data_IF_075777891304
#
_entry.id   IF_075777891304
#
_cell.length_a   1.000
_cell.length_b   1.000
_cell.length_c   1.000
_cell.angle_alpha   90.00
_cell.angle_beta   90.00
_cell.angle_gamma   90.00
#
_symmetry.space_group_name_H-M   'P 1'
#
loop_
_entity.id
_entity.type
_entity.pdbx_description
1 polymer ?
#
# COMPACT_ATOMS: atom_id res chain seq x y z
N UNK A 1 -52.29 8.22 -18.67
CA UNK A 1 -53.03 6.89 -18.71
C UNK A 1 -51.40 5.82 -18.16
N UNK A 2 -51.22 6.16 -17.41
CA UNK A 2 -50.01 5.14 -16.86
C UNK A 2 -50.33 3.47 -16.59
N UNK A 3 -49.91 2.54 -17.00
CA UNK A 3 -49.65 1.16 -16.41
C UNK A 3 -48.83 1.28 -15.75
N UNK A 4 -48.97 1.01 -14.48
CA UNK A 4 -48.06 0.42 -13.41
C UNK A 4 -47.38 -0.97 -14.10
N UNK A 5 -46.15 -1.01 -13.89
CA UNK A 5 -45.51 -2.26 -13.91
C UNK A 5 -44.87 -2.54 -12.25
N UNK A 6 -45.54 -3.35 -11.71
CA UNK A 6 -45.52 -3.97 -10.20
C UNK A 6 -44.05 -4.81 -10.30
N UNK A 7 -43.04 -4.29 -9.46
CA UNK A 7 -42.17 -5.22 -8.92
C UNK A 7 -42.09 -6.41 -8.01
N UNK A 8 -42.10 -7.29 -8.81
CA UNK A 8 -42.16 -8.88 -8.50
C UNK A 8 -40.70 -9.14 -7.52
N UNK A 9 -40.13 -8.32 -6.98
CA UNK A 9 -38.52 -8.75 -5.99
C UNK A 9 -39.18 -9.72 -4.77
N UNK A 10 -39.82 -11.00 -4.88
CA UNK A 10 -39.86 -11.69 -3.88
C UNK A 10 -38.82 -12.00 -3.21
N UNK A 11 -38.08 -11.44 -1.75
CA UNK A 11 -37.29 -11.58 -1.20
C UNK A 11 -36.44 -13.23 -0.88
N UNK A 12 -35.96 -13.82 -1.34
CA UNK A 12 -35.51 -15.21 -1.82
C UNK A 12 -35.20 -15.44 -0.05
N UNK A 13 -35.66 -16.47 0.72
CA UNK A 13 -35.56 -16.91 2.04
C UNK A 13 -34.09 -17.14 2.11
N UNK A 14 -33.14 -16.10 2.93
CA UNK A 14 -31.67 -16.79 3.50
C UNK A 14 -32.05 -18.19 4.29
N UNK A 15 -31.31 -19.24 3.48
CA UNK A 15 -30.87 -20.24 4.37
C UNK A 15 -29.87 -20.05 5.30
N UNK A 16 -30.55 -19.98 6.39
CA UNK A 16 -29.93 -19.74 7.52
C UNK A 16 -29.08 -21.18 7.71
N UNK A 17 -27.72 -21.70 7.55
CA UNK A 17 -27.39 -22.94 7.66
C UNK A 17 -26.74 -22.87 9.34
N UNK A 18 -27.45 -23.35 10.24
CA UNK A 18 -27.31 -23.50 11.38
C UNK A 18 -25.87 -24.48 11.62
N UNK A 19 -24.42 -23.98 11.82
CA UNK A 19 -23.44 -24.53 12.30
C UNK A 19 -23.67 -24.35 14.01
N UNK A 20 -24.44 -25.34 14.28
CA UNK A 20 -24.17 -25.83 15.77
C UNK A 20 -22.64 -26.76 15.90
N UNK A 21 -21.87 -26.40 16.18
CA UNK A 21 -20.72 -26.99 16.88
C UNK A 21 -19.35 -26.45 17.20
N UNK A 22 -19.86 -25.67 18.10
CA UNK A 22 -19.00 -25.21 19.11
C UNK A 22 -18.58 -26.58 19.81
N UNK A 23 -17.43 -26.88 19.44
CA UNK A 23 -16.88 -28.09 20.35
C UNK A 23 -16.25 -27.26 21.26
N UNK A 24 -16.70 -27.89 22.44
CA UNK A 24 -15.25 -27.22 23.76
C UNK A 24 -14.67 -27.76 23.93
N UNK A 25 -13.08 -27.01 23.55
CA UNK A 25 -11.60 -27.19 23.87
C UNK A 25 -11.93 -27.88 25.55
N UNK A 26 -11.29 -29.48 25.30
CA UNK A 26 -11.18 -30.38 26.15
C UNK A 26 -9.86 -30.12 26.78
N UNK A 27 -9.84 -29.11 27.91
CA UNK A 27 -8.59 -29.35 28.72
C UNK A 27 -8.43 -30.49 29.45
N UNK A 28 -7.54 -31.52 29.11
CA UNK A 28 -7.87 -32.85 30.13
C UNK A 28 -7.40 -32.44 31.44
N UNK A 29 -8.24 -32.00 32.19
CA UNK A 29 -8.15 -32.22 33.62
C UNK A 29 -7.40 -33.19 34.42
N UNK A 30 -5.82 -32.60 34.73
CA UNK A 30 -4.98 -33.20 36.16
C UNK A 30 -6.05 -32.86 37.06
N UNK A 31 -6.46 -34.38 37.52
CA UNK A 31 -7.02 -34.55 39.15
C UNK A 31 -6.02 -34.07 39.74
N UNK A 32 -6.11 -33.12 40.26
CA UNK A 32 -5.19 -32.54 41.97
C UNK A 32 -6.05 -32.68 42.70
N UNK A 33 -6.22 -33.11 43.51
CA UNK A 33 -7.23 -32.79 45.01
C UNK A 33 -7.20 -31.70 45.41
N UNK A 34 -8.53 -31.00 45.80
CA UNK A 34 -8.98 -29.34 46.27
C UNK A 34 -8.37 -29.37 47.75
N UNK A 35 -7.67 -29.51 48.11
CA UNK A 35 -7.25 -29.48 49.63
C UNK A 35 -7.72 -27.75 50.40
N UNK A 36 -8.52 -27.36 50.42
CA UNK A 36 -8.67 -26.16 50.66
C UNK A 36 -7.36 -25.39 51.99
N UNK A 37 -7.10 -24.31 51.41
CA UNK A 37 -5.72 -23.84 52.36
C UNK A 37 -6.55 -23.07 53.62
N UNK A 38 -6.42 -23.80 54.73
CA UNK A 38 -6.37 -23.05 55.90
C UNK A 38 -5.41 -22.07 56.01
N UNK A 39 -5.70 -20.96 56.87
CA UNK A 39 -4.89 -19.90 57.32
C UNK A 39 -3.88 -20.02 58.15
N UNK A 40 -3.33 -21.22 58.64
CA UNK A 40 -2.32 -21.52 59.80
C UNK A 40 -1.15 -21.91 58.88
N UNK A 41 -0.29 -21.69 58.06
CA UNK A 41 0.65 -22.37 57.20
C UNK A 41 1.85 -20.75 57.68
N UNK A 42 1.45 -19.37 57.12
CA UNK A 42 2.45 -18.69 56.91
C UNK A 42 2.45 -17.60 58.60
N UNK A 43 4.27 -18.63 58.62
CA UNK A 43 4.85 -17.43 60.38
C UNK A 43 5.24 -16.18 59.44
N UNK A 44 5.00 -15.43 59.97
CA UNK A 44 4.98 -13.88 59.44
C UNK A 44 6.58 -13.68 60.20
N UNK A 45 7.87 -14.53 60.01
CA UNK A 45 8.88 -14.88 60.58
C UNK A 45 9.70 -13.79 59.77
N UNK A 46 9.67 -13.70 58.69
CA UNK A 46 9.81 -13.48 57.51
C UNK A 46 9.85 -11.92 57.76
N UNK A 47 9.03 -11.11 58.31
CA UNK A 47 8.80 -9.96 58.38
C UNK A 47 9.62 -9.29 60.06
N UNK A 48 9.87 -9.82 60.60
CA UNK A 48 10.70 -9.46 62.12
C UNK A 48 11.95 -9.47 61.90
N UNK A 49 12.30 -9.22 60.81
CA UNK A 49 13.88 -8.57 60.80
C UNK A 49 13.68 -6.79 59.99
N UNK A 50 12.36 -6.59 59.74
CA UNK A 50 12.12 -5.06 59.30
C UNK A 50 11.76 -4.18 60.53
N UNK A 51 11.90 -4.56 61.71
CA UNK A 51 11.70 -3.70 62.97
C UNK A 51 12.65 -3.74 63.93
N UNK A 52 13.61 -4.12 63.36
CA UNK A 52 14.52 -4.35 64.51
C UNK A 52 15.96 -3.45 64.36
N UNK A 53 16.19 -2.50 65.36
CA UNK A 53 17.37 -0.92 65.55
C UNK A 53 18.98 -2.09 65.19
N UNK A 54 18.96 -2.73 64.04
CA UNK A 54 20.60 -3.70 63.87
C UNK A 54 20.27 -3.41 61.97
N UNK A 55 20.07 -2.24 61.58
CA UNK A 55 20.47 -2.02 60.17
C UNK A 55 21.94 -2.49 59.54
N UNK A 56 22.86 -3.53 59.92
CA UNK A 56 24.13 -3.66 59.46
C UNK A 56 23.80 -3.26 57.83
N UNK A 57 24.97 -2.51 57.77
CA UNK A 57 25.33 -1.72 56.72
C UNK A 57 25.09 -2.79 55.68
N UNK A 58 24.37 -2.19 54.39
CA UNK A 58 24.53 -3.26 52.89
C UNK A 58 24.55 -2.19 51.76
N UNK A 59 26.29 -2.24 51.27
CA UNK A 59 26.29 -1.70 50.02
C UNK A 59 25.43 -1.90 49.04
N UNK A 60 24.99 -1.34 48.50
CA UNK A 60 24.18 -1.37 47.21
C UNK A 60 24.30 -2.62 46.72
N UNK A 61 23.07 -3.20 45.97
CA UNK A 61 23.29 -4.82 45.56
C UNK A 61 23.52 -4.39 44.42
N UNK A 62 24.58 -4.91 43.67
CA UNK A 62 24.38 -4.78 41.99
C UNK A 62 23.40 -5.24 41.47
N UNK A 63 23.13 -5.04 40.53
CA UNK A 63 22.16 -5.53 39.46
C UNK A 63 22.10 -6.88 39.52
N UNK A 64 21.05 -7.68 39.79
CA UNK A 64 21.17 -9.35 39.72
C UNK A 64 21.56 -9.66 38.52
N UNK A 65 22.41 -10.49 38.39
CA UNK A 65 23.15 -10.96 37.40
C UNK A 65 21.55 -11.99 36.16
N UNK A 66 21.54 -11.46 35.20
CA UNK A 66 20.49 -12.38 34.19
C UNK A 66 20.87 -13.67 34.06
N UNK A 67 19.64 -14.59 34.64
CA UNK A 67 19.98 -16.27 34.57
C UNK A 67 20.34 -16.66 33.22
N UNK A 68 20.98 -17.39 33.74
CA UNK A 68 21.44 -18.11 32.54
C UNK A 68 20.24 -18.63 31.21
N UNK A 69 19.24 -19.14 32.32
CA UNK A 69 18.21 -19.05 30.88
C UNK A 69 17.32 -17.75 30.41
N UNK A 70 17.67 -16.86 30.84
CA UNK A 70 17.58 -15.22 30.19
C UNK A 70 18.52 -14.91 29.26
N UNK A 71 20.03 -15.19 29.23
CA UNK A 71 21.09 -15.25 28.56
C UNK A 71 21.26 -16.30 27.60
N UNK A 72 20.86 -17.54 27.35
CA UNK A 72 20.66 -18.22 26.92
C UNK A 72 19.22 -18.63 25.56
N UNK A 73 18.16 -18.03 26.33
CA UNK A 73 17.03 -17.01 25.72
C UNK A 73 17.65 -16.22 24.37
N UNK A 74 18.33 -14.95 25.16
CA UNK A 74 18.47 -14.12 24.34
C UNK A 74 18.97 -14.14 23.13
N UNK A 75 20.39 -15.22 23.19
CA UNK A 75 21.27 -15.09 22.47
C UNK A 75 20.88 -16.18 21.56
N UNK A 76 19.67 -16.91 22.07
CA UNK A 76 19.18 -17.69 20.47
C UNK A 76 18.06 -16.59 20.04
N UNK A 77 17.97 -15.96 20.07
CA UNK A 77 16.86 -14.82 19.33
C UNK A 77 17.90 -14.06 18.91
N UNK A 78 19.21 -13.79 19.38
CA UNK A 78 20.27 -13.07 18.51
C UNK A 78 20.77 -14.04 17.15
N UNK A 79 20.59 -15.81 17.58
CA UNK A 79 21.11 -16.27 16.22
C UNK A 79 19.77 -16.33 15.43
N UNK A 80 18.81 -16.29 15.71
CA UNK A 80 17.27 -16.70 15.31
C UNK A 80 17.06 -15.22 14.35
N UNK A 81 17.56 -13.77 14.77
CA UNK A 81 16.87 -12.68 14.29
C UNK A 81 18.53 -12.67 13.46
N UNK A 82 19.82 -12.91 13.51
CA UNK A 82 21.09 -12.28 12.97
C UNK A 82 20.91 -12.03 11.04
N UNK A 83 20.62 -10.73 10.90
CA UNK A 83 20.72 -10.69 9.67
C UNK A 83 21.75 -11.01 8.34
N UNK A 84 23.07 -11.20 9.50
CA UNK A 84 23.94 -11.61 8.40
C UNK A 84 24.49 -13.24 8.66
N UNK A 85 22.92 -14.04 8.85
CA UNK A 85 23.39 -15.67 9.11
C UNK A 85 23.57 -16.07 7.30
N UNK A 86 24.39 -16.74 6.88
CA UNK A 86 24.29 -17.74 6.25
C UNK A 86 23.38 -18.52 5.62
N UNK A 87 22.72 -18.73 4.64
CA UNK A 87 21.70 -20.18 4.87
C UNK A 87 22.24 -21.20 5.13
N UNK A 88 22.13 -22.23 6.25
CA UNK A 88 22.42 -23.45 6.47
C UNK A 88 23.35 -24.24 5.48
N UNK A 89 24.58 -24.71 4.79
CA UNK A 89 24.99 -25.24 3.47
C UNK A 89 24.46 -26.49 3.80
N UNK A 90 23.80 -26.47 2.31
CA UNK A 90 22.98 -27.80 2.22
C UNK A 90 22.92 -28.72 2.11
N UNK A 91 25.12 -28.98 2.42
CA UNK A 91 25.92 -30.68 2.15
C UNK A 91 25.75 -31.21 3.82
N UNK A 92 25.43 -30.37 4.80
CA UNK A 92 25.24 -31.04 6.22
C UNK A 92 24.12 -31.68 6.52
N UNK A 93 22.84 -31.14 5.86
CA UNK A 93 21.66 -31.47 6.55
C UNK A 93 20.74 -32.27 5.74
N UNK A 94 21.43 -33.29 5.04
CA UNK A 94 21.15 -34.63 3.60
C UNK A 94 20.32 -35.69 4.60
N UNK A 95 20.41 -35.38 5.92
CA UNK A 95 19.52 -36.19 6.72
C UNK A 95 17.70 -36.36 6.89
N UNK A 96 17.55 -34.77 6.61
CA UNK A 96 16.15 -34.73 7.00
C UNK A 96 15.06 -34.26 5.58
N UNK A 97 13.96 -34.87 4.85
CA UNK A 97 13.51 -34.85 3.74
C UNK A 97 12.83 -33.26 3.50
N UNK A 98 13.40 -32.78 2.91
CA UNK A 98 13.75 -31.27 2.21
C UNK A 98 12.10 -30.55 1.98
N UNK A 99 11.06 -31.14 2.23
CA UNK A 99 9.46 -31.00 2.11
C UNK A 99 9.31 -29.93 2.65
N UNK A 100 9.70 -30.22 4.26
CA UNK A 100 8.62 -29.02 5.32
C UNK A 100 9.47 -28.36 6.21
N UNK A 101 10.49 -28.45 6.43
CA UNK A 101 11.47 -27.92 7.45
C UNK A 101 11.63 -26.20 7.17
N UNK A 102 11.52 -25.43 5.94
CA UNK A 102 11.31 -24.31 5.62
C UNK A 102 10.13 -23.56 6.58
N UNK A 103 9.01 -24.64 6.59
CA UNK A 103 7.52 -24.52 7.13
C UNK A 103 7.63 -24.41 8.98
N UNK A 104 9.00 -24.77 9.79
CA UNK A 104 8.69 -25.06 11.03
C UNK A 104 10.19 -24.39 11.61
N UNK A 105 11.04 -23.09 10.89
CA UNK A 105 11.63 -22.07 11.98
C UNK A 105 10.59 -21.16 11.89
N UNK A 106 10.62 -19.66 12.86
CA UNK A 106 9.97 -19.14 13.08
C UNK A 106 9.39 -18.21 11.80
N UNK A 107 10.40 -18.29 10.74
CA UNK A 107 9.88 -18.22 9.82
C UNK A 107 8.90 -18.49 8.76
N UNK A 108 8.85 -20.47 8.97
CA UNK A 108 8.26 -21.35 8.32
C UNK A 108 6.65 -21.32 9.17
N UNK A 109 6.60 -21.31 10.65
CA UNK A 109 5.30 -21.20 11.49
C UNK A 109 4.34 -20.22 11.12
N UNK A 110 4.86 -18.87 10.79
CA UNK A 110 4.15 -17.52 9.68
C UNK A 110 3.38 -18.41 8.90
N UNK A 111 4.42 -18.93 7.67
CA UNK A 111 4.52 -19.67 6.36
C UNK A 111 2.80 -20.70 6.31
N UNK A 112 2.44 -21.54 7.97
CA UNK A 112 2.04 -23.10 7.85
C UNK A 112 0.72 -22.19 7.93
N UNK A 113 0.20 -21.21 8.43
CA UNK A 113 -1.07 -20.70 8.93
C UNK A 113 -2.08 -20.37 7.65
N UNK A 114 -0.98 -20.61 6.68
CA UNK A 114 -1.07 -19.91 5.13
C UNK A 114 -1.58 -20.96 4.27
N UNK A 115 -1.82 -22.29 4.82
CA UNK A 115 -1.97 -23.48 3.94
C UNK A 115 -3.63 -23.44 4.03
N UNK A 116 -4.44 -22.40 4.65
CA UNK A 116 -5.76 -22.45 4.01
C UNK A 116 -6.23 -21.06 3.57
N UNK A 117 -5.12 -20.07 2.96
CA UNK A 117 -4.85 -18.79 2.43
C UNK A 117 -3.94 -19.10 1.37
N UNK A 118 -4.25 -19.74 0.14
CA UNK A 118 -3.62 -20.10 -1.24
C UNK A 118 -4.01 -19.14 -2.01
N UNK A 119 -5.63 -18.30 -1.23
CA UNK A 119 -5.91 -16.89 -2.03
C UNK A 119 -6.49 -16.17 -0.72
N UNK A 120 -6.06 -15.77 0.19
CA UNK A 120 -6.04 -15.06 1.51
C UNK A 120 -5.47 -13.80 1.59
N UNK A 121 -6.14 -12.77 1.25
CA UNK A 121 -5.91 -11.79 1.35
C UNK A 121 -4.51 -11.07 0.03
N UNK A 122 -5.52 -11.56 -0.80
CA UNK A 122 -4.24 -11.30 -2.24
C UNK A 122 -5.04 -10.04 -2.50
N UNK A 123 -4.40 -8.71 -2.54
CA UNK A 123 -5.01 -7.86 -3.37
C UNK A 123 -4.19 -6.68 -2.86
N UNK A 124 -3.93 -6.37 -1.35
CA UNK A 124 -3.12 -4.72 -1.69
C UNK A 124 -1.81 -4.77 -2.82
N UNK A 125 -1.48 -4.20 -3.00
CA UNK A 125 -0.09 -3.83 -4.00
C UNK A 125 0.68 -3.23 -2.55
N UNK A 126 -0.01 -2.79 -2.08
CA UNK A 126 1.14 -2.31 -0.44
C UNK A 126 1.19 -3.13 0.70
N UNK A 127 -0.08 -4.10 0.69
CA UNK A 127 0.31 -5.81 1.35
C UNK A 127 0.60 -6.96 1.25
N UNK A 128 0.61 -7.10 -0.45
CA UNK A 128 1.08 -8.11 -1.01
C UNK A 128 2.24 -8.77 -0.37
N UNK A 129 2.31 -10.10 0.34
CA UNK A 129 3.20 -10.67 1.00
C UNK A 129 3.16 -11.94 -0.08
N UNK A 130 4.40 -11.09 -1.56
CA UNK A 130 5.25 -12.03 -2.53
C UNK A 130 5.56 -13.00 -1.22
N UNK A 131 6.39 -14.16 -2.04
CA UNK A 131 6.96 -15.44 -1.05
C UNK A 131 7.91 -14.85 -0.60
N UNK A 132 8.15 -14.86 1.27
CA UNK A 132 9.30 -14.35 2.03
C UNK A 132 10.44 -13.52 1.40
N UNK A 133 10.63 -12.65 1.38
CA UNK A 133 11.93 -12.26 0.55
C UNK A 133 11.67 -11.26 -0.26
N UNK A 134 10.40 -11.05 -1.01
CA UNK A 134 10.71 -10.35 -2.28
C UNK A 134 9.95 -9.30 -1.85
N UNK A 135 9.22 -8.55 -0.39
CA UNK A 135 8.59 -7.81 -0.10
C UNK A 135 10.02 -6.14 -0.47
N UNK A 136 10.60 -6.98 0.08
CA UNK A 136 11.96 -5.66 -0.23
C UNK A 136 12.44 -5.37 -1.65
N UNK A 137 12.38 -6.78 -2.53
CA UNK A 137 12.55 -6.56 -3.84
C UNK A 137 12.00 -5.59 -4.52
N UNK A 138 10.66 -6.23 -4.28
CA UNK A 138 9.65 -5.87 -5.00
C UNK A 138 9.42 -3.45 -4.96
N UNK A 139 9.93 -3.43 -3.29
CA UNK A 139 9.78 -1.96 -2.78
C UNK A 139 11.03 -1.17 -3.68
N UNK A 140 11.86 -2.38 -3.61
CA UNK A 140 13.61 -1.67 -4.23
C UNK A 140 13.50 -1.51 -5.60
N UNK A 141 12.73 -2.24 -6.50
CA UNK A 141 12.41 -2.54 -7.94
C UNK A 141 11.54 -1.03 -8.15
N UNK A 142 10.39 -0.92 -7.39
CA UNK A 142 9.60 0.53 -7.50
C UNK A 142 10.55 1.88 -6.96
N UNK A 143 10.86 1.57 -6.06
CA UNK A 143 11.99 2.99 -5.85
C UNK A 143 13.02 3.08 -7.03
N UNK A 144 13.45 1.93 -7.61
CA UNK A 144 14.27 2.00 -9.16
C UNK A 144 13.55 2.49 -10.06
N UNK A 145 12.23 2.13 -10.32
CA UNK A 145 11.71 2.62 -11.34
C UNK A 145 11.32 3.97 -11.11
N UNK A 146 10.78 4.30 -10.03
CA UNK A 146 10.92 5.92 -9.80
C UNK A 146 11.86 6.75 -10.02
N UNK A 147 13.36 6.37 -9.09
CA UNK A 147 14.50 7.02 -9.56
C UNK A 147 14.39 7.12 -10.67
N UNK A 148 14.41 6.14 -11.51
CA UNK A 148 15.06 6.75 -13.34
C UNK A 148 13.98 7.12 -13.71
N UNK A 149 12.76 7.29 -13.43
CA UNK A 149 11.77 8.41 -13.85
C UNK A 149 11.97 9.92 -13.33
N UNK A 150 12.59 10.23 -12.63
CA UNK A 150 12.80 11.30 -11.76
C UNK A 150 14.01 11.73 -12.37
N UNK A 151 14.76 11.36 -12.50
CA UNK A 151 16.30 11.63 -13.69
C UNK A 151 15.59 11.99 -14.87
N UNK A 152 14.23 11.90 -15.74
CA UNK A 152 13.88 12.48 -16.84
C UNK A 152 13.55 13.76 -16.77
N UNK A 153 13.16 14.23 -15.61
CA UNK A 153 12.36 15.38 -15.48
C UNK A 153 13.91 16.37 -14.66
N UNK A 154 14.86 15.92 -14.84
CA UNK A 154 16.16 16.46 -14.50
C UNK A 154 17.43 16.49 -15.55
N UNK A 155 17.45 15.92 -16.81
CA UNK A 155 18.23 15.09 -17.66
C UNK A 155 19.95 15.94 -17.35
N UNK A 156 20.17 17.26 -17.07
CA UNK A 156 20.75 17.96 -17.11
C UNK A 156 21.85 17.98 -15.78
N UNK A 157 21.11 17.42 -15.02
CA UNK A 157 21.32 17.64 -13.25
C UNK A 157 20.73 19.22 -12.65
N UNK A 158 19.92 19.63 -13.76
CA UNK A 158 19.50 21.06 -12.97
C UNK A 158 17.66 20.60 -13.14
N UNK A 159 17.35 21.27 -11.57
CA UNK A 159 16.10 20.94 -11.54
C UNK A 159 14.95 22.15 -12.03
N UNK A 160 14.16 21.12 -13.27
CA UNK A 160 13.13 22.14 -13.69
C UNK A 160 12.10 22.55 -12.96
N UNK A 161 10.89 23.48 -13.40
CA UNK A 161 9.82 23.66 -12.85
C UNK A 161 8.80 22.37 -12.71
N UNK A 162 9.38 20.95 -13.03
CA UNK A 162 8.11 20.28 -12.90
C UNK A 162 8.84 19.75 -11.35
N UNK A 163 10.14 19.71 -11.11
CA UNK A 163 10.70 19.33 -9.74
C UNK A 163 10.14 20.22 -8.06
N UNK A 164 9.68 21.70 -8.45
CA UNK A 164 9.35 22.73 -7.92
C UNK A 164 8.31 21.86 -6.56
N UNK A 165 8.57 21.35 -5.51
CA UNK A 165 7.69 21.01 -4.28
C UNK A 165 6.95 21.95 -3.86
N UNK A 166 7.10 23.44 -3.40
CA UNK A 166 6.84 24.22 -2.73
C UNK A 166 6.74 25.59 -3.45
N UNK A 167 6.25 27.11 -3.22
CA UNK A 167 7.03 28.13 -3.21
C UNK A 167 6.75 29.32 -2.73
N UNK A 168 6.66 28.66 -1.08
CA UNK A 168 6.60 29.73 -0.02
C UNK A 168 7.35 28.63 0.90
N UNK A 169 8.84 28.94 2.10
CA UNK A 169 9.44 28.47 2.99
C UNK A 169 8.36 27.70 3.71
N UNK A 170 8.75 26.06 4.30
CA UNK A 170 7.65 25.65 4.81
C UNK A 170 6.73 24.59 3.77
N UNK A 171 6.08 25.19 2.99
CA UNK A 171 5.49 24.34 1.95
C UNK A 171 5.27 23.17 1.42
N UNK A 172 6.87 22.61 1.49
CA UNK A 172 7.75 21.32 1.36
C UNK A 172 7.11 20.14 1.95
N UNK A 173 7.27 20.86 3.66
CA UNK A 173 6.98 20.10 4.88
C UNK A 173 5.22 19.69 4.62
N UNK A 174 4.96 20.81 4.37
CA UNK A 174 3.37 20.33 4.40
C UNK A 174 2.87 19.64 2.91
N UNK A 175 3.99 19.67 2.13
CA UNK A 175 3.36 18.79 1.03
C UNK A 175 3.71 17.15 1.09
N UNK A 176 4.73 16.98 2.09
CA UNK A 176 5.49 15.78 2.87
C UNK A 176 4.30 15.10 3.42
N UNK A 177 4.02 16.33 4.53
CA UNK A 177 2.80 15.91 5.16
C UNK A 177 1.58 14.96 4.75
N UNK A 178 1.31 16.07 3.66
CA UNK A 178 0.14 15.29 3.09
C UNK A 178 0.15 14.12 1.59
N UNK A 179 1.36 13.67 1.31
CA UNK A 179 2.06 12.95 0.72
C UNK A 179 2.03 11.54 1.94
N UNK A 180 2.31 11.70 3.06
CA UNK A 180 2.40 10.34 3.79
C UNK A 180 0.84 10.34 4.48
N UNK A 181 0.54 10.97 5.09
CA UNK A 181 -1.23 10.90 4.78
C UNK A 181 -1.88 10.54 4.01
N UNK A 182 -1.69 10.94 2.47
CA UNK A 182 -1.97 10.04 1.54
C UNK A 182 -2.02 8.86 1.24
N UNK A 183 -0.64 8.52 1.89
CA UNK A 183 -0.12 6.79 1.71
C UNK A 183 -0.35 6.51 2.76
N UNK A 184 -0.90 6.66 4.04
CA UNK A 184 -1.70 6.01 5.17
C UNK A 184 -2.80 5.31 4.27
N UNK A 185 -3.84 6.64 4.05
CA UNK A 185 -4.94 6.58 3.68
C UNK A 185 -4.83 5.72 2.26
N UNK A 186 -3.83 5.08 1.40
CA UNK A 186 -4.07 3.98 0.51
C UNK A 186 -4.26 2.88 1.31
N UNK A 187 -3.49 2.38 1.89
CA UNK A 187 -3.41 1.62 3.18
C UNK A 187 -4.84 1.13 3.76
N UNK A 188 -5.85 1.95 4.18
CA UNK A 188 -7.08 2.30 4.98
C UNK A 188 -8.26 1.54 4.20
N UNK A 189 -8.03 1.58 3.10
CA UNK A 189 -8.90 1.39 1.75
C UNK A 189 -9.56 0.28 1.55
N UNK A 190 -10.46 -0.40 1.46
CA UNK A 190 -11.15 -1.86 1.77
C UNK A 190 -10.36 -2.86 0.71
N UNK A 191 -10.58 -4.05 1.15
CA UNK A 191 -10.07 -4.84 0.47
C UNK A 191 -10.16 -5.24 -0.97
N UNK A 192 -11.57 -5.19 -1.43
CA UNK A 192 -12.13 -5.29 -2.99
C UNK A 192 -10.99 -4.04 -3.59
N UNK A 193 -10.93 -2.59 -2.78
CA UNK A 193 -10.57 -1.95 -4.02
C UNK A 193 -9.35 -1.81 -4.01
N UNK A 194 -8.26 -2.47 -2.70
CA UNK A 194 -6.85 -2.87 -3.41
C UNK A 194 -6.97 -3.72 -4.73
N UNK A 195 -7.49 -4.91 -4.29
CA UNK A 195 -7.30 -6.05 -5.38
C UNK A 195 -7.98 -5.64 -6.99
N UNK A 196 -8.88 -4.44 -6.89
CA UNK A 196 -8.88 -4.16 -8.12
C UNK A 196 -7.98 -2.90 -8.43
N UNK A 197 -7.06 -2.20 -7.73
CA UNK A 197 -5.85 -1.65 -7.85
C UNK A 197 -4.84 -2.68 -8.54
N UNK A 198 -4.43 -3.43 -7.83
CA UNK A 198 -3.69 -4.72 -8.52
C UNK A 198 -3.51 -5.06 -9.68
N UNK A 199 -5.42 -5.29 -9.66
CA UNK A 199 -5.48 -6.09 -11.50
C UNK A 199 -4.99 -4.74 -12.64
N UNK A 200 -5.33 -3.66 -12.57
CA UNK A 200 -5.67 -2.76 -13.39
C UNK A 200 -4.30 -2.55 -13.47
N UNK A 201 -3.25 -1.94 -11.99
CA UNK A 201 -2.01 -1.62 -12.69
C UNK A 201 -1.00 -3.13 -13.24
N UNK A 202 -1.65 -3.80 -13.05
CA UNK A 202 -0.52 -4.88 -13.69
C UNK A 202 -1.31 -4.47 -14.80
N UNK A 203 -1.99 -4.27 -15.24
CA UNK A 203 -2.91 -4.05 -16.95
C UNK A 203 -2.11 -3.09 -17.31
N UNK A 204 -2.11 -1.87 -16.70
CA UNK A 204 -1.76 -0.63 -17.45
C UNK A 204 0.07 -1.37 -17.75
N UNK A 205 0.54 -1.75 -16.62
CA UNK A 205 1.75 -1.56 -16.59
C UNK A 205 2.41 -2.77 -17.90
N UNK A 206 1.51 -3.67 -18.03
CA UNK A 206 1.78 -4.96 -19.48
C UNK A 206 1.75 -3.61 -20.61
N UNK A 207 0.17 -3.50 -20.90
CA UNK A 207 0.21 -2.35 -22.13
C UNK A 207 1.68 -1.35 -22.02
N UNK A 208 2.28 -0.98 -21.11
CA UNK A 208 3.33 -0.24 -21.35
C UNK A 208 4.53 -1.15 -21.81
N UNK A 209 4.44 -2.10 -21.26
CA UNK A 209 5.89 -2.63 -21.47
C UNK A 209 5.94 -3.95 -22.88
N UNK A 210 4.68 -2.99 -24.23
CA UNK A 210 4.62 -3.01 -25.58
C UNK A 210 5.06 -4.30 -25.94
N UNK A 211 5.40 -5.31 -25.43
CA UNK A 211 5.59 -7.07 -25.82
C UNK A 211 6.89 -7.04 -25.29
N UNK A 212 7.53 -6.80 -24.00
CA UNK A 212 8.25 -7.26 -23.84
C UNK A 212 8.18 -7.98 -22.80
N UNK A 213 8.91 -9.42 -23.18
CA UNK A 213 8.36 -10.51 -22.24
C UNK A 213 9.15 -10.33 -20.94
N UNK A 214 10.58 -9.78 -20.99
CA UNK A 214 11.26 -9.70 -19.74
C UNK A 214 10.41 -8.77 -18.50
N UNK A 215 10.00 -7.55 -18.72
CA UNK A 215 9.36 -6.23 -18.44
C UNK A 215 8.13 -7.10 -18.05
N UNK A 216 7.37 -7.72 -18.97
CA UNK A 216 5.78 -7.61 -18.50
C UNK A 216 5.85 -9.53 -17.43
N UNK A 217 6.99 -9.99 -17.47
CA UNK A 217 7.55 -11.41 -15.96
C UNK A 217 7.61 -10.55 -14.58
N UNK A 218 8.91 -9.65 -14.82
CA UNK A 218 8.82 -8.69 -13.77
C UNK A 218 7.27 -7.96 -13.34
N UNK A 219 6.27 -7.30 -13.95
CA UNK A 219 5.63 -6.58 -13.72
C UNK A 219 4.09 -7.18 -13.04
N UNK A 220 4.22 -8.34 -14.30
CA UNK A 220 2.83 -9.55 -13.54
C UNK A 220 3.72 -9.87 -12.06
N UNK A 221 4.53 -9.98 -11.69
CA UNK A 221 5.04 -10.48 -10.42
C UNK A 221 4.90 -9.42 -9.18
N UNK A 222 5.32 -8.54 -9.47
CA UNK A 222 5.68 -7.28 -8.66
C UNK A 222 4.67 -6.29 -8.53
N UNK A 223 3.93 -6.44 -7.66
CA UNK A 223 2.83 -5.20 -8.03
C UNK A 223 3.39 -3.95 -7.30
N UNK A 224 3.83 -3.66 -6.21
CA UNK A 224 4.23 -2.23 -6.09
C UNK A 224 5.21 -1.70 -7.83
N UNK A 225 5.72 -3.00 -8.17
CA UNK A 225 6.78 -1.83 -9.40
C UNK A 225 5.42 -1.95 -10.67
N UNK A 226 4.73 -2.44 -10.75
CA UNK A 226 3.60 -2.39 -11.77
C UNK A 226 3.10 -1.03 -11.59
N UNK A 227 2.59 -0.37 -10.17
CA UNK A 227 2.12 0.62 -9.46
C UNK A 227 3.08 1.72 -9.96
N UNK A 228 4.08 1.65 -9.56
CA UNK A 228 5.07 2.36 -9.87
C UNK A 228 5.52 3.22 -11.69
N UNK A 229 5.28 1.87 -12.33
CA UNK A 229 5.56 2.31 -13.59
C UNK A 229 4.97 2.87 -14.12
N UNK A 230 3.42 2.80 -13.86
CA UNK A 230 1.91 3.52 -14.67
C UNK A 230 2.53 4.48 -13.83
N UNK A 231 2.62 5.20 -12.97
CA UNK A 231 2.90 6.84 -12.08
C UNK A 231 3.61 7.25 -12.61
N UNK A 232 5.16 6.64 -12.20
CA UNK A 232 6.45 7.27 -12.98
C UNK A 232 6.28 7.97 -14.26
N UNK A 233 6.20 6.71 -15.09
CA UNK A 233 5.89 7.04 -16.43
C UNK A 233 4.79 8.30 -16.54
N UNK A 234 3.26 7.74 -16.40
CA UNK A 234 2.66 9.07 -16.72
C UNK A 234 3.30 10.68 -15.87
N UNK A 235 3.93 10.66 -14.98
CA UNK A 235 4.43 12.00 -14.59
C UNK A 235 5.48 12.47 -15.32
N UNK A 236 6.66 11.48 -15.93
CA UNK A 236 7.58 11.58 -16.37
C UNK A 236 7.01 12.27 -18.50
N UNK A 237 6.21 11.51 -18.85
CA UNK A 237 5.75 12.02 -19.87
C UNK A 237 5.18 13.33 -20.08
N UNK A 238 4.57 13.64 -18.73
CA UNK A 238 3.66 14.97 -18.48
C UNK A 238 2.41 14.56 -19.07
N UNK A 239 1.97 13.14 -18.93
CA UNK A 239 0.60 13.26 -19.78
C UNK A 239 -0.38 13.48 -18.29
N UNK A 240 -0.23 13.59 -17.08
CA UNK A 240 -1.03 13.84 -16.10
C UNK A 240 -1.83 15.37 -16.46
N UNK A 241 -2.89 15.28 -15.86
CA UNK A 241 -3.94 16.41 -15.95
C UNK A 241 -3.49 17.64 -15.53
N UNK A 242 -2.67 17.79 -14.07
CA UNK A 242 -1.67 18.31 -13.79
C UNK A 242 -0.86 19.42 -15.37
N UNK A 243 -0.18 18.74 -16.29
CA UNK A 243 0.36 19.49 -16.41
C UNK A 243 -0.48 20.10 -18.39
N UNK A 244 -1.57 18.95 -18.44
CA UNK A 244 -2.32 19.53 -19.81
C UNK A 244 -3.63 21.00 -19.40
N UNK A 245 -2.99 21.98 -20.09
CA UNK A 245 -4.14 22.96 -20.39
C UNK A 245 -4.44 23.08 -21.50
N UNK A 246 -5.85 23.05 -21.40
CA UNK A 246 -7.10 23.25 -22.72
C UNK A 246 -6.65 24.08 -23.55
N UNK A 247 -6.54 24.23 -24.82
CA UNK A 247 -6.17 25.26 -25.82
C UNK A 247 -7.47 26.28 -26.15
N UNK A 248 -8.72 25.62 -25.64
CA UNK A 248 -9.94 25.98 -25.65
C UNK A 248 -10.99 26.30 -24.75
N UNK A 249 -12.18 27.07 -24.77
CA UNK A 249 -13.13 27.12 -23.63
C UNK A 249 -14.15 25.89 -23.60
N UNK A 250 -13.89 25.08 -24.93
CA UNK A 250 -14.82 23.90 -25.50
C UNK A 250 -13.84 22.39 -24.63
N UNK A 251 -12.92 22.56 -25.31
CA UNK A 251 -11.69 21.64 -24.54
C UNK A 251 -11.45 21.42 -23.02
N UNK A 252 -11.80 22.99 -22.26
CA UNK A 252 -11.63 23.06 -21.08
C UNK A 252 -12.69 22.17 -20.28
N UNK A 253 -14.13 22.63 -21.00
CA UNK A 253 -15.15 21.87 -20.70
C UNK A 253 -15.40 20.33 -21.01
N UNK A 254 -15.12 19.82 -21.80
CA UNK A 254 -15.03 18.60 -22.50
C UNK A 254 -13.98 17.81 -21.24
N UNK A 255 -12.27 18.63 -20.88
CA UNK A 255 -11.57 17.49 -20.23
C UNK A 255 -12.18 17.86 -18.59
N UNK A 256 -13.09 18.39 -18.12
CA UNK A 256 -14.09 18.93 -16.80
C UNK A 256 -14.98 17.60 -17.01
N UNK A 257 -15.38 17.69 -17.76
CA UNK A 257 -16.59 16.43 -17.66
C UNK A 257 -15.96 15.24 -17.78
N UNK A 258 -15.26 15.05 -18.40
CA UNK A 258 -14.33 13.72 -18.07
C UNK A 258 -13.64 12.97 -16.74
N UNK A 259 -12.90 14.73 -16.10
CA UNK A 259 -12.53 14.29 -14.78
C UNK A 259 -13.52 14.23 -13.57
N UNK A 260 -15.02 15.19 -13.98
CA UNK A 260 -16.23 14.78 -13.51
C UNK A 260 -16.68 12.97 -13.20
N UNK A 261 -16.02 12.59 -14.25
CA UNK A 261 -16.91 11.02 -14.58
C UNK A 261 -15.69 10.00 -13.95
N UNK A 262 -14.41 10.38 -13.81
CA UNK A 262 -13.62 9.69 -13.19
C UNK A 262 -13.41 9.34 -11.61
N UNK A 263 -14.30 10.97 -10.95
CA UNK A 263 -14.31 11.22 -9.63
C UNK A 263 -15.59 10.54 -9.44
N UNK A 264 -16.25 9.92 -10.54
CA UNK A 264 -18.29 10.26 -9.84
C UNK A 264 -17.51 8.56 -9.83
N UNK A 265 -16.89 7.64 -10.72
CA UNK A 265 -16.22 6.50 -10.24
C UNK A 265 -16.32 5.68 -9.10
N UNK A 266 -15.33 6.28 -8.42
CA UNK A 266 -14.77 6.55 -6.85
C UNK A 266 -16.37 6.62 -5.79
N UNK A 267 -17.13 7.17 -6.26
CA UNK A 267 -18.24 7.57 -5.33
C UNK A 267 -19.33 7.01 -5.70
N UNK A 268 -19.93 6.27 -5.62
CA UNK A 268 -21.11 5.15 -6.74
C UNK A 268 -22.15 5.44 -5.45
N UNK A 269 -22.06 5.61 -4.13
CA UNK A 269 -23.23 6.03 -3.12
C UNK A 269 -23.71 7.11 -2.81
N UNK A 270 -22.43 7.49 -3.09
CA UNK A 270 -22.63 9.50 -2.85
C UNK A 270 -22.08 9.50 -1.81
N UNK A 271 -21.30 8.88 -0.66
CA UNK A 271 -20.49 8.54 -0.12
C UNK A 271 -18.22 8.80 -0.34
N UNK A 272 -18.34 9.88 -0.15
CA UNK A 272 -16.97 10.10 -0.73
C UNK A 272 -16.05 8.73 0.15
N UNK A 273 -14.97 8.68 -0.94
CA UNK A 273 -13.99 7.51 -0.10
C UNK A 273 -12.97 8.17 0.25
N UNK A 274 -12.06 6.83 0.83
CA UNK A 274 -11.19 7.41 1.93
C UNK A 274 -9.79 8.35 0.73
N UNK A 275 -9.87 8.28 0.10
CA UNK A 275 -9.20 9.27 -0.85
C UNK A 275 -9.52 10.12 -1.25
N UNK A 276 -10.31 10.65 -0.60
CA UNK A 276 -11.02 12.18 -1.57
C UNK A 276 -11.12 13.22 -0.44
N UNK A 277 -9.88 13.44 0.16
CA UNK A 277 -10.13 14.31 1.09
C UNK A 277 -8.76 15.59 0.71
N UNK A 278 -9.30 16.43 0.63
CA UNK A 278 -8.63 17.96 0.21
C UNK A 278 -7.70 18.28 1.90
N UNK A 279 -7.72 17.61 3.02
CA UNK A 279 -7.42 18.36 4.20
C UNK A 279 -7.42 16.94 5.00
N UNK A 280 -6.32 16.83 5.87
CA UNK A 280 -6.72 15.97 7.40
C UNK A 280 -6.68 16.71 8.42
N UNK A 281 -6.55 18.35 8.16
CA UNK A 281 -6.69 19.22 9.60
C UNK A 281 -7.30 20.50 8.41
N UNK A 282 -7.20 21.44 10.00
CA UNK A 282 -8.19 22.62 9.45
C UNK A 282 -7.09 23.72 8.29
N UNK A 283 -7.26 23.85 7.30
CA UNK A 283 -6.60 25.04 6.61
C UNK A 283 -5.80 24.35 5.46
N UNK A 284 -5.69 22.70 5.68
CA UNK A 284 -5.16 22.02 4.48
C UNK A 284 -5.66 22.32 3.37
N UNK A 285 -7.11 22.47 3.27
CA UNK A 285 -7.56 22.17 2.12
C UNK A 285 -7.44 23.51 0.98
N UNK A 286 -7.02 24.75 1.78
CA UNK A 286 -6.79 26.05 1.16
C UNK A 286 -5.76 25.43 0.71
N UNK A 287 -4.48 25.70 1.20
CA UNK A 287 -2.98 25.25 0.59
C UNK A 287 -2.88 24.19 -0.23
N UNK A 288 -4.24 22.81 -0.18
CA UNK A 288 -4.07 22.14 -1.58
C UNK A 288 -4.16 23.16 -2.75
N UNK A 289 -5.12 24.12 -2.61
CA UNK A 289 -6.21 24.76 -3.85
C UNK A 289 -4.66 25.73 -4.00
N UNK A 290 -4.09 26.31 -3.26
CA UNK A 290 -3.09 27.10 -3.99
C UNK A 290 -2.06 26.93 -4.19
N UNK A 291 -1.61 24.87 -4.03
CA UNK A 291 -0.15 24.15 -4.60
C UNK A 291 -0.96 24.32 -5.47
N UNK A 292 -2.01 23.09 -6.48
CA UNK A 292 -2.52 23.13 -7.47
C UNK A 292 -2.37 24.54 -8.68
N UNK A 293 -3.21 25.61 -7.83
CA UNK A 293 -2.98 26.76 -9.03
C UNK A 293 -1.53 27.26 -8.98
N UNK A 294 -0.88 27.20 -8.51
CA UNK A 294 1.12 27.37 -8.71
C UNK A 294 1.38 25.98 -9.31
N UNK A 295 0.92 25.04 -9.32
CA UNK A 295 1.73 23.87 -10.69
C UNK A 295 0.72 24.34 -11.89
N UNK A 296 -0.26 24.78 -11.82
CA UNK A 296 -1.15 25.44 -13.60
C UNK A 296 0.09 26.36 -14.00
N UNK A 297 0.25 27.40 -13.31
CA UNK A 297 0.88 28.41 -13.48
C UNK A 297 2.23 28.43 -13.99
N UNK A 298 2.78 27.14 -13.05
CA UNK A 298 4.15 26.48 -14.01
C UNK A 298 4.02 25.98 -14.77
N UNK A 299 2.68 24.90 -15.30
CA UNK A 299 2.25 23.97 -16.41
C UNK A 299 2.52 25.05 -17.56
N UNK A 300 1.94 26.17 -17.55
CA UNK A 300 1.68 27.38 -18.19
C UNK A 300 3.55 27.61 -18.92
N UNK A 301 4.17 27.70 -17.46
CA UNK A 301 5.95 28.71 -18.11
C UNK A 301 6.60 27.25 -18.82
N UNK A 302 6.26 25.98 -18.83
CA UNK A 302 6.91 25.02 -19.59
C UNK A 302 7.28 25.61 -21.55
N UNK A 303 8.50 25.23 -21.66
CA UNK A 303 8.60 25.68 -22.85
C UNK A 303 8.18 25.29 -24.03
N UNK A 304 7.64 25.72 -25.06
CA UNK A 304 6.61 25.53 -25.86
C UNK A 304 6.75 24.29 -26.65
N UNK A 305 8.04 22.95 -27.14
CA UNK A 305 8.53 22.32 -27.30
C UNK A 305 8.17 20.72 -26.00
N UNK A 306 8.03 21.31 -24.74
CA UNK A 306 7.31 20.09 -23.94
C UNK A 306 5.99 20.41 -23.92
N UNK A 307 5.42 21.54 -24.58
CA UNK A 307 3.94 20.94 -24.04
C UNK A 307 2.87 20.84 -25.89
N UNK A 308 4.06 20.91 -26.58
CA UNK A 308 4.01 19.59 -27.87
C UNK A 308 4.24 18.48 -27.69
N UNK A 309 5.22 17.96 -26.98
CA UNK A 309 5.37 16.63 -26.78
C UNK A 309 4.75 16.47 -25.69
N UNK A 310 3.95 17.05 -24.73
CA UNK A 310 2.88 16.67 -23.61
C UNK A 310 1.68 16.03 -24.17
N UNK A 311 0.99 17.05 -25.86
CA UNK A 311 -0.12 16.56 -26.41
C UNK A 311 0.26 15.39 -26.83
N UNK A 312 1.34 15.27 -27.55
CA UNK A 312 1.00 13.54 -28.20
C UNK A 312 1.57 12.38 -27.81
N UNK A 313 2.26 12.83 -26.08
CA UNK A 313 2.07 11.93 -25.20
C UNK A 313 0.55 11.75 -24.44
N UNK A 314 0.08 12.94 -24.49
CA UNK A 314 -1.37 12.58 -23.91
C UNK A 314 -2.30 11.74 -25.09
N UNK A 315 -2.11 12.21 -25.76
CA UNK A 315 -3.12 11.11 -26.85
C UNK A 315 -2.69 9.92 -27.34
N UNK A 316 -1.44 9.96 -27.06
CA UNK A 316 -0.49 8.36 -27.49
C UNK A 316 -1.26 7.20 -26.09
N UNK A 317 -0.71 8.07 -24.71
CA UNK A 317 -1.41 7.40 -23.63
C UNK A 317 -2.84 6.94 -23.70
N UNK A 318 -3.84 8.36 -24.04
CA UNK A 318 -5.12 8.08 -24.16
C UNK A 318 -5.47 6.72 -25.00
N UNK A 319 -5.05 6.65 -26.03
CA UNK A 319 -5.59 5.68 -27.25
C UNK A 319 -5.09 3.75 -26.44
N UNK A 320 -3.88 4.22 -26.09
CA UNK A 320 -3.14 3.16 -26.14
C UNK A 320 -3.61 2.28 -24.75
N UNK A 321 -4.58 2.86 -23.95
CA UNK A 321 -4.90 2.75 -22.63
C UNK A 321 -6.39 2.44 -22.31
N UNK A 322 -6.83 3.19 -23.03
CA UNK A 322 -8.24 3.53 -23.37
C UNK A 322 -9.32 3.41 -24.45
N UNK A 323 -9.04 4.08 -25.55
CA UNK A 323 -9.24 4.08 -27.00
C UNK A 323 -9.67 2.49 -27.47
N UNK A 324 -8.64 1.59 -27.31
CA UNK A 324 -9.18 -0.02 -27.68
C UNK A 324 -9.57 -0.43 -28.71
N UNK A 325 -9.38 0.26 -29.88
CA UNK A 325 -9.78 0.19 -31.55
C UNK A 325 -11.09 0.94 -31.54
N UNK A 326 -11.39 1.66 -30.66
CA UNK A 326 -12.75 2.64 -30.71
C UNK A 326 -12.43 4.16 -31.37
N UNK A 327 -12.85 3.82 -32.68
CA UNK A 327 -12.21 4.71 -33.84
C UNK A 327 -12.50 6.34 -33.39
N UNK A 328 -13.84 6.58 -33.13
CA UNK A 328 -14.44 7.64 -32.17
C UNK A 328 -13.61 8.47 -31.35
N UNK A 329 -13.49 7.25 -29.88
CA UNK A 329 -12.66 7.81 -28.71
C UNK A 329 -11.31 8.15 -29.43
N UNK A 330 -10.63 7.87 -30.40
CA UNK A 330 -9.11 7.68 -31.08
C UNK A 330 -9.39 9.23 -31.52
N UNK A 331 -10.37 9.39 -32.15
CA UNK A 331 -10.16 10.73 -32.80
C UNK A 331 -10.49 11.65 -32.15
N UNK A 332 -10.96 11.84 -30.53
CA UNK A 332 -11.37 12.56 -29.57
C UNK A 332 -10.25 12.84 -29.01
N UNK A 333 -9.49 12.01 -28.93
CA UNK A 333 -8.21 12.04 -28.20
C UNK A 333 -6.92 12.66 -28.64
N UNK A 334 -7.33 12.62 -29.88
CA UNK A 334 -6.48 13.01 -30.83
C UNK A 334 -6.71 14.79 -31.02
N UNK A 335 -7.72 15.18 -31.18
CA UNK A 335 -8.43 16.58 -31.59
C UNK A 335 -8.22 16.93 -29.80
N UNK A 336 -8.34 16.72 -29.03
CA UNK A 336 -8.43 17.56 -27.72
C UNK A 336 -7.31 16.99 -26.75
N UNK A 337 -5.92 17.28 -26.70
CA UNK A 337 -5.00 16.75 -25.83
C UNK A 337 -5.49 16.69 -24.34
N UNK A 338 -6.19 17.46 -23.98
CA UNK A 338 -6.58 17.73 -22.45
C UNK A 338 -7.68 16.86 -22.01
N UNK A 339 -8.14 16.34 -22.78
CA UNK A 339 -9.57 15.54 -22.48
C UNK A 339 -8.68 14.18 -22.80
N UNK A 340 -7.49 13.60 -23.48
CA UNK A 340 -6.71 12.52 -22.93
C UNK A 340 -6.06 12.28 -22.03
N UNK A 341 -5.20 13.91 -21.79
CA UNK A 341 -4.61 13.87 -19.74
C UNK A 341 -5.67 13.40 -19.11
N UNK A 342 -6.95 14.23 -19.17
CA UNK A 342 -8.00 14.11 -18.30
C UNK A 342 -8.29 12.31 -17.82
N UNK A 343 -8.16 11.42 -18.76
CA UNK A 343 -8.36 10.00 -18.69
C UNK A 343 -7.41 9.30 -17.78
N UNK A 344 -7.90 8.59 -16.58
CA UNK A 344 -7.12 7.97 -15.57
C UNK A 344 -7.52 6.23 -15.45
N UNK A 345 -6.53 5.91 -15.42
CA UNK A 345 -6.74 3.97 -14.87
C UNK A 345 -7.91 4.47 -13.19
N UNK A 346 -8.62 3.37 -13.30
CA UNK A 346 -9.61 2.83 -11.91
C UNK A 346 -8.66 3.03 -11.16
N UNK A 347 -7.36 2.42 -11.39
CA UNK A 347 -5.95 2.50 -9.68
C UNK A 347 -5.91 4.04 -9.49
N UNK A 348 -5.93 3.90 -7.80
CA UNK A 348 -5.39 4.98 -7.36
C UNK A 348 -6.91 6.38 -7.86
N UNK A 349 -7.68 6.46 -7.18
CA UNK A 349 -8.80 7.50 -7.77
C UNK A 349 -8.38 9.21 -6.76
N UNK A 350 -8.48 9.71 -7.78
CA UNK A 350 -7.91 11.26 -7.32
C UNK A 350 -6.97 11.56 -8.17
#
# INVERSE_FOLDING_TARGET
MEPAFVSSFAPKPVITTSLTASSPLSVTARKNAVSTPTMAAYSLDKYAQMSGANAVDTSGASPAASSTWWVAYRDSLKERFNPFRAPANPEVDVGKSKEYFFAQTAYGRILNMVNASRFGKGGDPDELVPPPGAQPADQYMANCIVKQYKAMATPTGVYTTQCTEGVVRGQAEEARNAALSAAFRMKQRSSAQKFGDFCESRRMAVIGAHGCSYEESLLTKFPAAARAYTTASSEAKGNCVRYADGTSPAETYMAACVDKQMKFRSVPMGVYDVLCSDGNTKGVAEYKRVSAMSVRFRSNQMSTLYKMQAKYNNAAYARNYFGHGCSYEENLFNKYPAVSASMRPSTARY
#
